data_IF_152569726174
#
_entry.id   IF_152569726174
#
_cell.length_a   1.000
_cell.length_b   1.000
_cell.length_c   1.000
_cell.angle_alpha   90.00
_cell.angle_beta   90.00
_cell.angle_gamma   90.00
#
_symmetry.space_group_name_H-M   'P 1'
#
loop_
_entity.id
_entity.type
_entity.pdbx_description
1 polymer ?
#
# COMPACT_ATOMS: atom_id res chain seq x y z
N UNK A 1 7.17 -18.66 -12.56
CA UNK A 1 7.92 -17.56 -12.81
C UNK A 1 8.08 -17.22 -14.48
N UNK A 2 7.40 -16.02 -14.58
CA UNK A 2 7.35 -15.55 -16.22
C UNK A 2 8.69 -15.33 -16.64
N UNK A 3 8.92 -16.30 -17.66
CA UNK A 3 10.56 -16.25 -18.44
C UNK A 3 10.77 -15.11 -19.36
N UNK A 4 10.57 -14.15 -19.71
CA UNK A 4 10.38 -12.59 -20.45
C UNK A 4 10.67 -11.93 -19.15
N UNK A 5 10.41 -11.85 -18.25
CA UNK A 5 10.49 -11.40 -17.10
C UNK A 5 11.90 -11.16 -16.41
N UNK A 6 12.48 -12.69 -16.31
CA UNK A 6 13.41 -13.03 -16.03
C UNK A 6 14.56 -12.85 -16.69
N UNK A 7 14.77 -13.02 -18.09
CA UNK A 7 15.15 -12.49 -19.08
C UNK A 7 15.51 -11.31 -19.16
N UNK A 8 14.85 -10.17 -19.22
CA UNK A 8 14.82 -8.76 -18.76
C UNK A 8 15.42 -7.91 -17.47
N UNK A 9 15.09 -8.97 -16.18
CA UNK A 9 15.94 -8.78 -15.09
C UNK A 9 17.30 -9.33 -15.43
N UNK A 10 17.53 -10.06 -15.83
CA UNK A 10 18.99 -10.87 -15.95
C UNK A 10 19.61 -9.69 -16.91
N UNK A 11 19.16 -9.49 -18.39
CA UNK A 11 19.38 -7.76 -18.96
C UNK A 11 19.69 -6.60 -18.22
N UNK A 12 18.63 -5.86 -16.96
CA UNK A 12 18.78 -5.19 -16.45
C UNK A 12 19.86 -5.12 -15.07
N UNK A 13 20.14 -6.37 -14.77
CA UNK A 13 21.03 -6.84 -13.61
C UNK A 13 22.45 -6.94 -14.01
N UNK A 14 22.90 -6.91 -14.84
CA UNK A 14 24.50 -7.69 -15.49
C UNK A 14 25.37 -6.55 -14.68
N UNK A 15 25.24 -5.29 -14.70
CA UNK A 15 26.25 -4.60 -13.44
C UNK A 15 26.32 -4.82 -12.37
N UNK A 16 25.49 -5.28 -11.61
CA UNK A 16 24.90 -5.66 -10.46
C UNK A 16 25.94 -6.93 -9.91
N UNK A 17 26.55 -7.77 -10.73
CA UNK A 17 27.60 -8.67 -10.11
C UNK A 17 26.93 -9.84 -9.35
N UNK A 18 25.31 -9.91 -9.23
CA UNK A 18 24.51 -11.08 -8.94
C UNK A 18 24.57 -12.45 -9.18
N UNK A 19 24.93 -13.43 -8.70
CA UNK A 19 24.08 -14.86 -9.35
C UNK A 19 22.98 -15.00 -9.79
N UNK A 20 22.94 -15.52 -10.75
CA UNK A 20 21.73 -15.97 -11.61
C UNK A 20 20.78 -16.71 -10.58
N UNK A 21 21.20 -17.43 -9.85
CA UNK A 21 20.18 -17.78 -8.36
C UNK A 21 19.50 -16.90 -7.50
N UNK A 22 20.15 -15.72 -7.42
CA UNK A 22 19.81 -14.28 -6.70
C UNK A 22 18.76 -13.75 -7.29
N UNK A 23 18.94 -13.74 -8.72
CA UNK A 23 18.09 -12.69 -9.50
C UNK A 23 17.04 -13.73 -9.91
N UNK A 24 17.59 -15.14 -9.76
CA UNK A 24 15.95 -15.53 -10.24
C UNK A 24 15.46 -15.76 -8.38
N UNK A 25 15.78 -15.88 -7.60
CA UNK A 25 14.69 -15.45 -6.22
C UNK A 25 14.24 -14.12 -6.13
N UNK A 26 14.79 -12.99 -6.15
CA UNK A 26 14.72 -12.03 -6.80
C UNK A 26 12.91 -11.70 -7.60
N UNK A 27 13.77 -12.64 -8.89
CA UNK A 27 12.20 -12.49 -9.80
C UNK A 27 11.28 -13.24 -9.08
N UNK A 28 11.31 -14.22 -8.72
CA UNK A 28 10.17 -14.96 -7.78
C UNK A 28 9.74 -14.22 -6.91
N UNK A 29 10.47 -13.55 -6.06
CA UNK A 29 9.63 -13.08 -4.78
C UNK A 29 9.15 -11.53 -5.43
N UNK A 30 9.89 -11.09 -6.04
CA UNK A 30 8.79 -10.01 -6.81
C UNK A 30 8.08 -9.88 -7.63
N UNK A 31 8.67 -10.62 -9.00
CA UNK A 31 7.56 -10.66 -9.94
C UNK A 31 6.54 -11.85 -9.63
N UNK A 32 5.91 -12.51 -8.53
CA UNK A 32 4.97 -13.48 -8.56
C UNK A 32 3.70 -12.31 -8.33
N UNK A 33 3.57 -11.06 -8.88
CA UNK A 33 2.48 -10.33 -9.23
C UNK A 33 2.26 -10.17 -10.76
N UNK A 34 3.42 -10.84 -11.29
CA UNK A 34 3.25 -11.28 -13.20
C UNK A 34 3.05 -12.75 -13.21
N UNK A 35 1.81 -13.16 -13.97
CA UNK A 35 1.19 -14.22 -14.51
C UNK A 35 2.18 -14.67 -15.20
N UNK A 36 2.20 -16.05 -15.14
CA UNK A 36 3.43 -17.15 -15.95
C UNK A 36 3.45 -16.71 -17.37
N UNK A 37 1.70 -16.70 -17.74
CA UNK A 37 2.03 -15.96 -18.99
C UNK A 37 1.96 -14.66 -19.79
N UNK A 38 1.98 -13.81 -18.86
CA UNK A 38 1.78 -12.71 -19.38
C UNK A 38 2.85 -12.06 -20.38
N UNK A 39 2.36 -11.16 -21.17
CA UNK A 39 2.95 -10.55 -22.12
C UNK A 39 2.95 -9.46 -22.20
N UNK A 40 2.51 -8.26 -21.19
CA UNK A 40 2.85 -6.72 -20.80
C UNK A 40 3.81 -6.47 -20.84
N UNK A 41 4.15 -5.89 -21.16
CA UNK A 41 5.73 -5.63 -21.72
C UNK A 41 6.34 -4.65 -20.54
N UNK A 42 4.71 -3.93 -20.31
CA UNK A 42 4.79 -2.78 -19.67
C UNK A 42 4.99 -2.78 -18.21
N UNK A 43 3.65 -3.60 -17.92
CA UNK A 43 3.92 -4.47 -15.98
C UNK A 43 5.14 -5.24 -16.12
N UNK A 44 5.66 -6.35 -17.12
CA UNK A 44 6.96 -6.65 -17.06
C UNK A 44 8.33 -5.29 -16.66
N UNK A 45 8.63 -4.79 -17.82
CA UNK A 45 9.45 -3.19 -17.62
C UNK A 45 9.41 -2.90 -16.17
N UNK A 46 8.29 -2.72 -15.42
CA UNK A 46 8.06 -1.90 -14.07
C UNK A 46 8.86 -2.97 -13.14
N UNK A 47 8.05 -3.99 -13.87
CA UNK A 47 8.93 -5.20 -12.38
C UNK A 47 10.35 -5.23 -12.34
N UNK A 48 10.97 -5.38 -13.65
CA UNK A 48 12.16 -5.64 -13.77
C UNK A 48 13.03 -4.70 -13.27
N UNK A 49 12.19 -3.44 -13.30
CA UNK A 49 13.23 -1.85 -12.98
C UNK A 49 12.89 -2.17 -11.79
N UNK A 50 11.96 -2.49 -10.73
CA UNK A 50 12.11 -2.85 -9.66
C UNK A 50 13.06 -3.91 -9.09
N UNK A 51 13.12 -5.14 -9.13
CA UNK A 51 13.81 -5.97 -9.01
C UNK A 51 15.66 -5.25 -9.39
N UNK A 52 15.39 -4.61 -10.71
CA UNK A 52 16.89 -3.46 -10.80
C UNK A 52 17.25 -2.55 -9.42
N UNK A 53 16.47 -2.14 -8.76
CA UNK A 53 16.58 -1.46 -7.62
C UNK A 53 16.72 -2.12 -6.52
N UNK A 54 16.55 -3.17 -6.64
CA UNK A 54 16.69 -3.97 -4.85
C UNK A 54 17.86 -4.45 -5.13
N UNK A 55 18.31 -5.19 -6.14
CA UNK A 55 19.60 -5.95 -7.08
C UNK A 55 21.03 -4.88 -6.36
N UNK A 56 20.58 -3.32 -6.55
CA UNK A 56 21.40 -2.73 -6.71
C UNK A 56 21.33 -2.07 -5.58
N UNK A 57 20.59 -2.21 -4.36
CA UNK A 57 20.71 -1.52 -3.21
C UNK A 57 21.29 -2.77 -2.33
N UNK A 58 21.22 -4.48 -2.99
CA UNK A 58 21.57 -5.33 -1.76
C UNK A 58 23.58 -5.21 -1.96
N UNK A 59 23.72 -5.12 -3.19
CA UNK A 59 24.86 -5.19 -3.85
C UNK A 59 25.87 -4.01 -2.91
N UNK A 60 25.32 -3.04 -3.06
CA UNK A 60 25.65 -1.58 -2.15
C UNK A 60 25.83 -1.76 -0.68
N UNK A 61 25.06 -2.51 -0.56
CA UNK A 61 25.29 -2.90 1.35
C UNK A 61 26.17 -4.13 1.17
N UNK A 62 25.94 -5.54 0.34
CA UNK A 62 27.25 -6.33 0.53
C UNK A 62 28.27 -5.34 0.37
N UNK A 63 28.62 -4.42 -0.50
CA UNK A 63 29.99 -3.80 -0.28
C UNK A 63 29.94 -3.05 0.88
N UNK A 64 29.66 -2.36 1.31
CA UNK A 64 29.66 -1.77 2.72
C UNK A 64 29.80 -2.74 3.95
N UNK A 65 29.25 -3.96 3.94
CA UNK A 65 29.77 -4.78 4.55
C UNK A 65 31.21 -5.13 4.47
N UNK A 66 31.64 -5.26 3.70
CA UNK A 66 32.62 -6.37 3.14
C UNK A 66 33.45 -5.38 3.14
N UNK A 67 33.79 -4.18 2.82
CA UNK A 67 34.90 -3.00 2.92
C UNK A 67 34.89 -2.63 5.05
N UNK A 68 33.59 -2.85 5.23
CA UNK A 68 33.58 -2.44 6.99
C UNK A 68 34.56 -3.89 7.55
N UNK A 69 34.38 -5.30 7.19
CA UNK A 69 35.18 -6.37 7.75
C UNK A 69 36.66 -5.90 7.41
N UNK A 70 37.20 -5.22 6.51
CA UNK A 70 38.62 -5.47 6.47
C UNK A 70 39.12 -4.41 7.49
N UNK A 71 39.43 -5.32 8.65
CA UNK A 71 39.70 -4.55 10.19
C UNK A 71 40.59 -3.07 9.89
N UNK A 72 40.75 -2.21 10.92
CA UNK A 72 41.30 -1.11 10.76
C UNK A 72 42.90 -1.34 10.63
N UNK A 73 43.81 -2.13 10.95
CA UNK A 73 44.98 -2.41 10.89
C UNK A 73 45.67 -2.13 9.72
N UNK A 74 45.27 -1.66 8.87
CA UNK A 74 46.27 -1.56 7.23
C UNK A 74 46.47 -0.04 7.69
N UNK A 75 46.08 1.07 7.74
CA UNK A 75 46.38 2.38 8.01
C UNK A 75 48.13 3.15 8.23
N UNK A 76 48.96 1.97 8.91
CA UNK A 76 50.35 2.30 9.37
C UNK A 76 50.88 1.76 8.21
N UNK A 77 50.70 0.79 7.09
CA UNK A 77 52.43 0.72 6.08
C UNK A 77 52.13 1.36 4.98
N UNK A 78 51.73 2.52 4.74
CA UNK A 78 51.81 3.25 2.98
C UNK A 78 52.44 4.86 3.41
N UNK A 79 53.85 4.57 4.23
CA UNK A 79 54.78 5.64 4.26
C UNK A 79 55.85 4.83 4.58
N UNK A 80 56.36 4.39 3.03
CA UNK A 80 57.74 4.27 2.38
C UNK A 80 57.72 3.29 1.48
N UNK A 81 57.72 3.86 0.06
CA UNK A 81 58.43 3.78 -0.89
C UNK A 81 57.60 4.21 -2.42
N UNK A 82 57.98 5.78 -2.84
CA UNK A 82 58.77 6.10 -3.88
C UNK A 82 59.66 7.42 -3.95
N UNK A 83 60.22 7.61 -4.97
CA UNK A 83 61.94 8.08 -4.98
C UNK A 83 61.66 9.68 -5.01
N UNK A 84 62.74 10.69 -4.68
CA UNK A 84 63.01 11.85 -4.74
C UNK A 84 62.86 12.28 -6.36
N UNK A 85 62.29 13.60 -5.91
CA UNK A 85 62.62 15.08 -6.98
C UNK A 85 61.21 15.41 -7.88
N UNK A 86 60.60 16.20 -7.37
CA UNK A 86 60.87 17.78 -7.20
C UNK A 86 60.02 18.60 -7.27
N UNK A 87 59.95 19.67 -6.77
CA UNK A 87 59.48 21.43 -6.95
C UNK A 87 58.17 21.49 -7.26
N UNK A 88 57.24 22.27 -6.74
CA UNK A 88 56.20 23.38 -7.40
C UNK A 88 55.18 23.64 -6.06
N UNK A 89 55.73 25.31 -5.40
CA UNK A 89 54.53 25.97 -4.28
C UNK A 89 53.46 25.86 -4.83
N UNK A 90 52.47 26.27 -3.69
CA UNK A 90 50.79 26.09 -3.55
C UNK A 90 50.75 26.52 -2.16
N UNK A 91 50.56 27.10 -1.06
CA UNK A 91 50.06 27.90 -0.12
C UNK A 91 48.96 28.21 -0.54
N UNK A 92 48.28 27.85 0.96
CA UNK A 92 46.81 28.41 1.14
C UNK A 92 46.14 28.02 2.87
N UNK A 93 46.56 28.59 3.72
CA UNK A 93 45.86 28.32 4.98
C UNK A 93 44.38 27.57 5.37
N UNK A 94 44.27 27.06 6.44
CA UNK A 94 43.11 26.64 7.43
C UNK A 94 41.86 26.08 6.80
N UNK A 95 40.87 25.42 7.89
CA UNK A 95 41.52 24.91 9.11
C UNK A 95 41.30 23.53 9.52
N UNK A 96 41.71 22.84 11.11
CA UNK A 96 41.27 21.53 10.94
C UNK A 96 38.83 22.13 11.09
N UNK A 97 39.08 21.04 10.93
CA UNK A 97 37.24 20.34 10.54
C UNK A 97 37.45 18.98 10.75
N UNK A 98 37.81 18.31 12.17
CA UNK A 98 37.29 16.90 12.60
C UNK A 98 36.26 16.92 12.72
N UNK A 99 35.63 16.25 11.34
CA UNK A 99 34.29 16.00 11.39
C UNK A 99 34.27 14.16 11.69
N UNK A 100 34.21 13.96 13.43
CA UNK A 100 33.96 12.71 13.49
C UNK A 100 32.68 12.15 12.53
N UNK A 101 33.40 11.00 12.08
CA UNK A 101 32.41 10.22 11.68
C UNK A 101 31.00 10.35 12.44
N UNK A 102 29.60 9.86 11.65
CA UNK A 102 28.82 10.05 12.87
C UNK A 102 28.62 8.55 13.31
N UNK A 103 28.83 8.04 14.63
CA UNK A 103 28.67 7.27 15.65
C UNK A 103 27.48 7.19 15.44
N UNK A 104 27.18 6.33 14.31
CA UNK A 104 25.34 5.67 14.56
C UNK A 104 25.72 5.08 15.41
N UNK A 105 25.60 5.13 16.72
CA UNK A 105 25.29 4.46 18.19
C UNK A 105 24.22 3.49 17.86
N UNK A 106 24.45 2.11 18.12
CA UNK A 106 23.37 0.77 17.82
C UNK A 106 22.07 1.51 18.09
N UNK A 107 21.48 2.48 19.13
CA UNK A 107 20.61 2.90 19.78
C UNK A 107 19.41 3.75 18.11
N UNK A 108 20.33 4.48 17.60
CA UNK A 108 20.24 4.87 16.55
C UNK A 108 19.16 4.19 15.81
N UNK A 109 19.71 3.01 15.56
CA UNK A 109 19.61 2.03 14.38
C UNK A 109 18.21 1.40 14.97
N UNK A 110 18.39 0.73 16.81
CA UNK A 110 17.01 0.67 17.09
C UNK A 110 16.12 1.45 17.15
N UNK A 111 15.96 3.07 17.40
CA UNK A 111 15.26 3.73 17.21
C UNK A 111 14.21 3.69 15.87
N UNK A 112 14.80 3.45 14.72
CA UNK A 112 15.05 3.78 13.51
C UNK A 112 13.90 2.16 13.31
N UNK A 113 14.43 1.31 13.70
CA UNK A 113 13.92 -0.15 13.50
C UNK A 113 12.23 0.03 14.03
N UNK A 114 12.52 0.27 15.27
CA UNK A 114 11.25 0.37 16.09
C UNK A 114 9.78 1.47 15.96
N UNK A 115 10.66 2.57 14.68
CA UNK A 115 9.77 3.28 14.40
C UNK A 115 8.86 2.69 12.32
N UNK A 116 10.13 2.05 12.37
CA UNK A 116 9.55 1.58 10.75
C UNK A 116 8.62 0.57 11.03
N UNK A 117 8.94 -0.72 12.75
CA UNK A 117 7.61 -1.56 12.85
C UNK A 117 6.80 -1.20 12.84
N UNK A 118 6.38 0.34 14.05
CA UNK A 118 5.51 1.15 14.26
C UNK A 118 4.24 1.55 12.76
N UNK A 119 5.47 1.68 11.81
CA UNK A 119 4.84 2.70 10.40
C UNK A 119 4.04 1.22 9.86
N UNK A 120 5.06 -0.06 9.55
CA UNK A 120 3.99 -1.24 9.32
C UNK A 120 3.01 -1.30 9.79
N UNK A 121 3.05 -2.15 10.91
CA UNK A 121 1.59 -1.59 11.47
C UNK A 121 0.09 -0.58 11.11
N UNK A 122 1.00 0.61 11.31
CA UNK A 122 -0.13 1.65 10.68
C UNK A 122 -0.44 1.44 9.28
N UNK A 123 0.35 0.80 8.43
CA UNK A 123 0.12 0.72 7.22
C UNK A 123 -1.15 -0.86 6.95
N UNK A 124 -0.44 -1.63 8.35
CA UNK A 124 -1.30 -2.64 7.80
C UNK A 124 -3.02 -2.16 8.31
N UNK A 125 -3.16 -1.53 9.51
CA UNK A 125 -4.13 -1.13 9.77
C UNK A 125 -5.26 -0.12 8.85
N UNK A 126 -4.30 0.32 8.06
CA UNK A 126 -4.82 1.74 7.05
C UNK A 126 -5.39 0.86 6.10
N UNK A 127 -4.57 -0.10 5.89
CA UNK A 127 -4.76 -1.34 4.58
C UNK A 127 -6.34 -1.71 4.64
N UNK A 128 -6.29 -2.44 6.16
CA UNK A 128 -7.76 -3.06 6.60
C UNK A 128 -9.20 -2.08 6.50
N UNK A 129 -8.35 -0.77 6.95
CA UNK A 129 -9.82 0.11 6.84
C UNK A 129 -9.86 0.62 5.31
N UNK A 130 -8.93 0.57 4.86
CA UNK A 130 -9.29 1.48 3.33
C UNK A 130 -10.15 0.61 2.77
N UNK A 131 -10.19 -0.84 2.91
CA UNK A 131 -10.77 -1.66 1.85
C UNK A 131 -12.40 -2.01 2.54
N UNK A 132 -11.75 -1.91 4.09
CA UNK A 132 -13.77 -1.83 4.75
C UNK A 132 -14.30 -1.06 4.58
N UNK A 133 -13.72 0.25 4.41
CA UNK A 133 -14.61 1.74 4.00
C UNK A 133 -15.23 1.37 2.27
N UNK A 134 -14.26 0.55 1.51
CA UNK A 134 -14.76 0.52 -0.10
C UNK A 134 -16.11 -0.66 0.14
N UNK A 135 -15.95 -1.46 0.90
CA UNK A 135 -17.04 -2.59 1.15
C UNK A 135 -17.86 -1.97 1.61
N UNK A 136 -18.26 -0.93 2.87
CA UNK A 136 -19.11 -0.24 3.14
C UNK A 136 -19.53 0.46 2.06
N UNK A 137 -18.94 1.67 0.98
CA UNK A 137 -19.48 2.34 0.14
C UNK A 137 -20.33 1.63 -0.86
N UNK A 138 -19.56 0.25 -1.52
CA UNK A 138 -20.38 -0.35 -2.06
C UNK A 138 -21.55 -1.45 -1.71
N UNK A 139 -21.79 -1.74 -0.59
CA UNK A 139 -23.20 -2.40 -0.15
C UNK A 139 -23.63 -1.08 0.29
N UNK A 140 -23.71 0.32 1.21
CA UNK A 140 -24.67 1.04 0.70
C UNK A 140 -25.20 1.47 -0.78
N UNK A 141 -24.05 1.42 -1.64
CA UNK A 141 -24.27 1.79 -2.84
C UNK A 141 -25.73 0.65 -3.55
N UNK A 142 -25.25 -0.66 -3.27
CA UNK A 142 -25.96 -1.75 -3.36
C UNK A 142 -27.61 -2.04 -2.73
N UNK A 143 -27.47 -1.01 -1.76
CA UNK A 143 -29.06 -1.13 -0.78
C UNK A 143 -29.59 0.20 -1.22
N UNK A 144 -29.07 1.12 -2.17
CA UNK A 144 -29.84 1.98 -2.62
C UNK A 144 -30.14 3.32 -1.65
N UNK A 145 -28.81 3.09 -0.42
CA UNK A 145 -28.91 4.40 0.21
C UNK A 145 -28.19 5.52 -0.22
N UNK A 146 -29.38 6.86 0.24
CA UNK A 146 -29.00 8.06 -0.71
C UNK A 146 -27.89 8.83 -0.23
N UNK A 147 -27.10 9.20 -1.31
CA UNK A 147 -25.66 9.44 -0.67
C UNK A 147 -25.08 10.64 0.01
N UNK A 148 -26.21 11.41 0.27
CA UNK A 148 -25.81 12.40 1.26
C UNK A 148 -25.91 12.10 2.67
N UNK A 149 -26.04 10.59 2.59
CA UNK A 149 -26.06 10.15 3.95
C UNK A 149 -24.52 8.64 4.31
N UNK A 150 -24.47 8.89 2.98
CA UNK A 150 -23.25 7.33 2.77
C UNK A 150 -22.16 7.70 3.71
N UNK A 151 -21.64 8.96 3.84
CA UNK A 151 -20.43 9.40 4.60
C UNK A 151 -20.51 9.80 6.10
N UNK A 152 -22.03 9.70 6.43
CA UNK A 152 -22.11 9.71 7.67
C UNK A 152 -22.50 8.29 8.50
N UNK A 153 -23.10 7.78 7.66
CA UNK A 153 -23.28 6.33 8.04
C UNK A 153 -22.22 5.44 7.94
N UNK A 154 -20.87 5.62 6.99
CA UNK A 154 -20.11 4.99 6.82
C UNK A 154 -18.72 4.85 7.82
N UNK A 155 -19.29 6.55 9.02
CA UNK A 155 -18.14 6.44 9.92
C UNK A 155 -19.16 5.92 11.31
N UNK A 156 -20.56 5.24 11.19
CA UNK A 156 -20.85 5.13 12.14
C UNK A 156 -20.93 3.34 12.17
N UNK A 157 -20.34 2.76 11.02
CA UNK A 157 -20.30 1.18 11.21
C UNK A 157 -19.06 1.11 12.02
N UNK A 158 -18.59 0.59 13.21
CA UNK A 158 -17.81 0.03 13.58
C UNK A 158 -17.30 -0.95 12.98
N UNK A 159 -15.24 -0.99 13.57
CA UNK A 159 -14.93 -2.32 12.71
C UNK A 159 -15.23 -3.61 12.96
N UNK A 160 -15.91 -3.92 14.31
CA UNK A 160 -16.56 -5.46 14.60
C UNK A 160 -17.87 -6.18 13.80
N UNK A 161 -18.58 -4.84 13.87
CA UNK A 161 -20.03 -4.61 13.04
C UNK A 161 -20.21 -5.52 11.30
N UNK A 162 -20.64 -6.44 11.12
CA UNK A 162 -21.13 -6.47 9.93
C UNK A 162 -21.77 -5.18 9.25
N UNK A 163 -20.95 -5.21 8.06
CA UNK A 163 -21.39 -4.08 6.99
C UNK A 163 -23.13 -4.39 6.56
N UNK A 164 -23.46 -5.68 5.91
CA UNK A 164 -24.05 -6.03 4.94
C UNK A 164 -25.84 -5.94 5.93
N UNK A 165 -25.65 -6.19 7.15
CA UNK A 165 -26.66 -6.37 8.34
C UNK A 165 -27.06 -4.94 8.57
N UNK A 166 -26.19 -4.07 8.79
CA UNK A 166 -25.94 -2.76 9.41
C UNK A 166 -26.69 -1.99 8.15
N UNK A 167 -26.06 -1.76 6.91
CA UNK A 167 -26.42 -1.28 5.93
C UNK A 167 -27.85 -1.88 5.21
N UNK A 168 -28.36 -3.10 5.90
CA UNK A 168 -29.96 -3.59 5.96
C UNK A 168 -30.69 -2.79 6.85
N UNK A 169 -29.97 -2.76 7.71
CA UNK A 169 -30.65 -2.26 9.15
C UNK A 169 -31.07 -0.55 8.90
N UNK A 170 -30.00 0.39 8.03
CA UNK A 170 -30.31 1.84 7.51
C UNK A 170 -31.66 1.57 6.93
N UNK A 171 -31.37 0.96 5.62
CA UNK A 171 -32.32 0.88 4.37
C UNK A 171 -33.52 0.70 5.07
N UNK A 172 -33.98 -0.25 5.86
CA UNK A 172 -35.11 -0.43 6.77
C UNK A 172 -35.51 0.88 7.90
N UNK A 173 -34.66 1.50 8.05
CA UNK A 173 -34.75 3.06 8.83
C UNK A 173 -35.49 4.06 7.92
N UNK A 174 -34.69 4.18 6.68
CA UNK A 174 -35.18 4.77 5.75
C UNK A 174 -36.10 4.23 5.06
N UNK A 175 -36.92 3.84 4.90
CA UNK A 175 -38.57 2.98 4.66
C UNK A 175 -39.10 3.40 5.82
N UNK A 176 -38.83 3.25 6.96
CA UNK A 176 -39.86 3.41 8.27
C UNK A 176 -39.99 4.36 8.23
N UNK A 177 -39.00 5.65 8.19
CA UNK A 177 -39.26 7.04 8.29
C UNK A 177 -39.67 7.82 7.10
N UNK A 178 -39.92 7.09 6.02
CA UNK A 178 -40.40 7.67 5.00
C UNK A 178 -39.44 8.24 3.81
N UNK A 179 -38.09 8.00 3.95
CA UNK A 179 -36.92 8.83 3.70
C UNK A 179 -36.15 8.41 2.35
N UNK A 180 -36.96 7.27 1.99
CA UNK A 180 -36.30 6.46 0.70
C UNK A 180 -36.07 7.48 -0.18
N UNK A 181 -35.21 7.74 -1.66
CA UNK A 181 -34.86 7.87 -2.59
C UNK A 181 -36.31 7.92 -3.53
N UNK A 182 -36.71 8.54 -4.18
CA UNK A 182 -38.34 9.25 -4.57
C UNK A 182 -38.84 8.09 -5.58
N UNK A 183 -37.66 7.33 -6.13
CA UNK A 183 -38.11 6.32 -7.07
C UNK A 183 -38.54 4.79 -6.39
N UNK A 184 -38.53 4.71 -4.85
CA UNK A 184 -39.39 3.44 -4.09
C UNK A 184 -40.54 3.46 -3.14
N UNK A 185 -40.81 4.91 -3.36
CA UNK A 185 -42.08 5.83 -2.59
C UNK A 185 -43.52 5.50 -3.46
N UNK A 186 -43.60 4.87 -4.43
CA UNK A 186 -44.42 4.27 -5.07
C UNK A 186 -45.22 2.88 -4.92
N UNK A 187 -44.25 2.15 -4.05
CA UNK A 187 -45.02 0.82 -3.53
C UNK A 187 -45.47 0.88 -2.44
N UNK A 188 -45.47 1.91 -1.42
CA UNK A 188 -45.72 2.25 0.17
C UNK A 188 -47.10 3.07 -0.28
N UNK A 189 -47.32 3.60 -1.46
CA UNK A 189 -48.76 4.25 -2.06
C UNK A 189 -49.74 2.92 -2.10
N UNK A 190 -49.43 1.95 -2.89
CA UNK A 190 -50.31 0.91 -2.96
C UNK A 190 -50.82 -0.18 -1.91
N UNK A 191 -50.17 0.37 -0.95
CA UNK A 191 -51.05 -0.15 0.42
C UNK A 191 -51.85 0.78 1.00
N UNK A 192 -52.14 1.91 1.07
CA UNK A 192 -52.70 3.00 1.40
C UNK A 192 -53.78 3.38 0.01
N UNK A 193 -53.46 2.91 -0.98
CA UNK A 193 -54.90 3.11 -1.83
C UNK A 193 -55.72 0.93 -1.83
N UNK A 194 -55.24 0.40 -1.48
CA UNK A 194 -55.63 -0.78 -1.24
C UNK A 194 -56.51 -0.69 0.15
N UNK A 195 -56.11 0.09 0.97
CA UNK A 195 -56.78 0.68 2.28
C UNK A 195 -57.52 1.31 2.10
N UNK A 196 -57.61 2.27 1.22
CA UNK A 196 -59.04 3.00 0.76
C UNK A 196 -59.65 2.59 0.01
N UNK A 197 -59.15 1.69 -0.96
CA UNK A 197 -59.96 0.80 -1.85
C UNK A 197 -61.21 -0.58 -0.70
N UNK A 198 -60.50 -1.21 0.42
CA UNK A 198 -60.87 -1.57 0.93
C UNK A 198 -62.06 -0.72 1.73
N UNK A 199 -61.25 -0.09 2.45
CA UNK A 199 -62.30 1.14 3.04
C UNK A 199 -63.85 1.64 2.64
N UNK A 200 -63.49 2.11 1.08
CA UNK A 200 -64.71 2.79 0.26
C UNK A 200 -65.86 1.22 -0.29
N UNK A 201 -64.77 -0.16 -0.18
CA UNK A 201 -65.76 -1.36 -0.68
C UNK A 201 -66.46 -1.43 0.47
N UNK A 202 -66.10 -1.25 1.77
CA UNK A 202 -66.66 -1.61 2.98
C UNK A 202 -67.73 -0.59 3.18
N UNK A 203 -67.40 0.78 3.01
CA UNK A 203 -68.78 1.66 2.98
C UNK A 203 -69.82 1.37 2.04
N UNK A 204 -69.47 0.97 0.73
CA UNK A 204 -70.82 0.57 -0.32
C UNK A 204 -70.78 -0.51 -0.08
N UNK A 205 -70.28 -1.41 0.78
CA UNK A 205 -71.63 -2.98 1.51
C UNK A 205 -72.46 -2.61 2.64
N UNK A 206 -72.31 -1.27 3.39
CA UNK A 206 -73.02 -0.79 4.18
C UNK A 206 -73.95 0.36 3.85
N UNK A 207 -73.26 0.70 2.84
CA UNK A 207 -74.35 1.89 1.96
C UNK A 207 -75.40 1.34 1.16
N UNK A 208 -75.40 0.04 0.23
CA UNK A 208 -76.29 -0.93 -0.14
C UNK A 208 -77.33 -1.72 0.30
N UNK A 209 -77.86 -1.40 1.22
CA UNK A 209 -79.31 -1.68 1.65
C UNK A 209 -80.22 -0.87 2.20
#
# INVERSE_FOLDING_TARGET
>A
MNKLLFSKVKDQCKDTGLSEECLKALTEAIGGSIEDDSTDEEAIGKVANQIKQVAVSTQSEAARWANNKKDPKNKKDQKKQKPANKDGEGDDDDPDGDQDPPQNTDNQVLELLKKLEKRMDQFEVDGKTKDRQKLIKEAMENHKIPAKFRDRLAKSIGDDEDIEETVKAFKQDFITEGLTSEGEQKNKTATEQQVDEAADALLKSITVE
#
